data_IF_463428557663
#
_entry.id   IF_463428557663
#
_cell.length_a   1.000
_cell.length_b   1.000
_cell.length_c   1.000
_cell.angle_alpha   90.00
_cell.angle_beta   90.00
_cell.angle_gamma   90.00
#
_symmetry.space_group_name_H-M   'P 1'
#
loop_
_entity.id
_entity.type
_entity.pdbx_description
1 polymer ?
#
# COMPACT_ATOMS: atom_id res chain seq x y z
N UNK A 1 -0.13 22.33 -2.22
CA UNK A 1 -1.43 21.64 -2.85
C UNK A 1 -1.92 22.51 -3.39
N UNK A 2 -1.90 22.49 -4.87
CA UNK A 2 -2.74 22.76 -6.09
C UNK A 2 -4.50 22.65 -5.63
N UNK A 3 -5.67 23.26 -5.14
CA UNK A 3 -6.48 23.11 -5.45
C UNK A 3 -7.18 22.72 -4.18
N UNK A 4 -7.24 23.63 -2.89
CA UNK A 4 -7.91 23.43 -1.79
C UNK A 4 -9.03 24.10 -1.83
N UNK A 5 -10.23 23.45 -1.50
CA UNK A 5 -11.44 23.62 -1.29
C UNK A 5 -11.89 24.18 0.06
N UNK A 6 -12.59 25.32 0.39
CA UNK A 6 -12.75 25.91 2.01
C UNK A 6 -14.10 25.38 2.00
N UNK A 7 -14.48 24.38 2.91
CA UNK A 7 -15.68 24.04 3.25
C UNK A 7 -16.37 24.90 4.71
N UNK A 8 -17.50 24.89 4.54
CA UNK A 8 -18.15 25.45 5.94
C UNK A 8 -19.42 24.80 5.79
N UNK A 9 -19.26 23.92 7.31
CA UNK A 9 -20.74 23.53 7.98
C UNK A 9 -20.84 24.20 9.17
N UNK A 10 -22.53 24.09 9.19
CA UNK A 10 -23.23 24.60 10.09
C UNK A 10 -24.53 23.30 10.77
N UNK A 11 -23.73 23.28 12.20
CA UNK A 11 -24.67 22.40 12.72
C UNK A 11 -25.40 22.77 13.59
N UNK A 12 -27.02 22.62 13.99
CA UNK A 12 -27.98 22.57 15.08
C UNK A 12 -28.41 22.46 15.67
N UNK A 13 -28.56 22.29 17.15
CA UNK A 13 -29.08 21.77 18.26
C UNK A 13 -28.82 22.17 19.33
N UNK A 14 -29.16 21.35 20.87
CA UNK A 14 -29.15 21.25 21.92
C UNK A 14 -27.88 21.64 22.25
N UNK A 15 -27.76 22.45 23.45
CA UNK A 15 -25.62 22.35 23.75
C UNK A 15 -25.44 21.08 24.01
N UNK A 16 -25.97 19.56 24.46
CA UNK A 16 -26.00 18.91 24.80
C UNK A 16 -25.68 17.52 23.54
N UNK A 17 -26.38 18.25 22.93
CA UNK A 17 -26.17 17.11 20.99
C UNK A 17 -25.25 17.73 20.48
N UNK A 18 -25.03 19.18 20.81
CA UNK A 18 -23.46 19.65 19.89
C UNK A 18 -22.08 18.95 20.49
N UNK A 19 -22.23 19.10 21.94
CA UNK A 19 -21.42 18.64 22.89
C UNK A 19 -20.92 17.03 22.78
N UNK A 20 -21.91 16.02 22.13
CA UNK A 20 -21.74 14.99 21.89
C UNK A 20 -21.44 14.34 20.68
N UNK A 21 -21.63 15.23 19.48
CA UNK A 21 -21.28 14.90 18.44
C UNK A 21 -19.38 15.28 18.12
N UNK A 22 -18.99 16.68 18.84
CA UNK A 22 -17.33 16.97 19.07
C UNK A 22 -16.52 15.81 18.66
N UNK A 23 -16.70 14.62 19.82
CA UNK A 23 -15.45 14.11 19.59
C UNK A 23 -15.60 12.75 18.41
N UNK A 24 -16.71 13.08 17.73
CA UNK A 24 -16.84 11.91 16.27
C UNK A 24 -16.40 13.00 15.14
N UNK A 25 -16.35 14.10 15.25
CA UNK A 25 -16.02 15.24 14.27
C UNK A 25 -14.70 15.92 13.90
N UNK A 26 -14.03 16.03 15.83
CA UNK A 26 -12.88 17.09 15.47
C UNK A 26 -12.34 16.49 16.22
N UNK A 27 -10.60 16.12 15.46
CA UNK A 27 -9.39 16.14 16.22
C UNK A 27 -8.79 17.57 17.04
N UNK A 28 -7.57 17.24 17.43
CA UNK A 28 -6.36 18.56 17.78
C UNK A 28 -5.76 18.36 17.03
N UNK A 29 -5.77 19.53 16.06
CA UNK A 29 -4.59 19.66 15.31
C UNK A 29 -2.58 19.59 16.19
N UNK A 30 -1.81 18.88 15.87
CA UNK A 30 -0.86 18.42 16.81
C UNK A 30 0.02 19.79 17.08
N UNK A 31 -0.20 20.46 15.97
CA UNK A 31 1.21 22.00 16.50
C UNK A 31 0.21 22.57 17.15
N UNK A 32 -1.11 23.25 16.66
CA UNK A 32 -1.47 24.21 17.11
C UNK A 32 -2.55 23.89 18.40
N UNK A 33 -2.85 22.72 18.70
CA UNK A 33 -4.05 21.78 19.74
C UNK A 33 -5.43 22.69 19.62
N UNK A 34 -5.76 23.23 18.10
CA UNK A 34 -6.91 23.66 17.70
C UNK A 34 -7.98 22.52 17.17
N UNK A 35 -9.01 22.52 17.50
CA UNK A 35 -9.90 21.76 16.53
C UNK A 35 -9.82 21.71 15.16
N UNK A 36 -9.68 20.67 14.71
CA UNK A 36 -10.10 20.32 13.37
C UNK A 36 -10.87 19.33 13.15
N UNK A 37 -11.06 19.28 11.49
CA UNK A 37 -12.55 18.08 11.01
C UNK A 37 -11.40 16.89 10.66
N UNK A 38 -11.19 15.94 11.76
CA UNK A 38 -10.93 14.57 11.77
C UNK A 38 -11.59 13.31 11.25
N UNK A 39 -10.89 13.26 9.71
CA UNK A 39 -12.05 12.19 9.13
C UNK A 39 -11.90 10.70 10.05
N UNK A 40 -10.67 10.21 10.66
CA UNK A 40 -10.52 9.39 11.45
C UNK A 40 -11.60 9.31 12.43
N UNK A 41 -11.71 9.99 12.69
CA UNK A 41 -12.76 10.14 14.03
C UNK A 41 -14.52 10.04 13.32
N UNK A 42 -14.42 10.30 11.99
CA UNK A 42 -15.70 9.72 11.63
C UNK A 42 -15.46 8.25 10.88
N UNK A 43 -14.94 7.88 10.05
CA UNK A 43 -14.48 6.17 9.70
C UNK A 43 -13.21 6.28 9.81
N UNK A 44 -12.32 5.28 10.64
CA UNK A 44 -10.90 5.50 10.60
C UNK A 44 -10.46 4.08 9.38
N UNK A 45 -9.87 4.51 8.94
CA UNK A 45 -9.04 4.12 7.68
C UNK A 45 -8.34 2.96 8.78
N UNK A 46 -8.13 1.36 8.52
CA UNK A 46 -7.80 -0.02 8.96
C UNK A 46 -6.38 0.28 9.31
N UNK A 47 -5.69 0.15 10.22
CA UNK A 47 -4.15 0.32 10.76
C UNK A 47 -3.26 -0.53 9.25
N UNK A 48 -3.68 -1.45 9.02
CA UNK A 48 -3.39 -2.34 7.61
C UNK A 48 -3.32 -1.92 6.57
N UNK A 49 -3.99 -0.72 6.07
CA UNK A 49 -4.06 -0.17 4.98
C UNK A 49 -3.07 1.36 5.08
N UNK A 50 -2.51 1.45 6.22
CA UNK A 50 -2.04 2.48 6.42
C UNK A 50 -0.13 2.21 6.16
N UNK A 51 0.03 2.16 4.89
CA UNK A 51 1.30 1.36 4.53
C UNK A 51 1.35 2.50 3.46
N UNK A 52 2.56 2.32 2.87
CA UNK A 52 3.25 2.69 1.76
C UNK A 52 2.54 2.20 0.51
N UNK A 53 2.16 3.03 -0.59
CA UNK A 53 2.25 2.82 -2.13
C UNK A 53 3.73 2.83 -2.49
N UNK A 54 4.06 1.37 -3.25
CA UNK A 54 5.77 1.27 -3.67
C UNK A 54 5.57 0.47 -4.78
N UNK A 55 6.32 0.80 -5.85
CA UNK A 55 6.53 -0.24 -7.38
C UNK A 55 7.24 -1.32 -6.93
N UNK A 56 7.90 -1.28 -5.80
CA UNK A 56 9.00 -2.42 -5.74
C UNK A 56 7.79 -3.58 -4.75
N UNK A 57 6.96 -3.25 -4.17
CA UNK A 57 5.61 -3.87 -3.55
C UNK A 57 4.62 -4.78 -4.00
N UNK A 58 4.12 -3.39 -5.63
CA UNK A 58 3.55 -3.77 -6.94
C UNK A 58 4.08 -4.98 -7.14
N UNK A 59 5.31 -4.75 -7.99
CA UNK A 59 6.11 -5.77 -8.40
C UNK A 59 6.45 -6.90 -7.54
N UNK A 60 6.44 -7.31 -6.60
CA UNK A 60 6.53 -8.50 -5.65
C UNK A 60 4.80 -8.90 -5.81
N UNK A 61 3.58 -8.12 -5.36
CA UNK A 61 2.18 -8.25 -5.56
C UNK A 61 2.26 -9.42 -6.62
N UNK A 62 2.20 -8.67 -7.95
CA UNK A 62 2.06 -9.40 -9.28
C UNK A 62 3.20 -10.61 -9.35
N UNK A 63 3.80 -10.82 -8.76
CA UNK A 63 4.83 -12.03 -8.48
C UNK A 63 3.97 -12.83 -7.63
N UNK A 64 3.59 -12.67 -6.52
CA UNK A 64 2.79 -13.73 -5.52
C UNK A 64 1.77 -13.32 -5.58
N UNK A 65 0.73 -13.77 -6.55
CA UNK A 65 -0.16 -13.84 -7.19
C UNK A 65 -0.52 -14.82 -8.51
N UNK A 66 1.06 -14.91 -8.99
CA UNK A 66 0.83 -16.14 -9.72
C UNK A 66 1.16 -17.61 -8.74
N UNK A 67 0.58 -18.52 -9.93
CA UNK A 67 0.75 -19.76 -9.27
C UNK A 67 1.89 -20.17 -9.04
N UNK A 68 1.96 -20.76 -8.05
CA UNK A 68 3.37 -21.44 -7.95
C UNK A 68 4.08 -22.44 -8.44
N UNK A 69 3.59 -23.16 -9.20
CA UNK A 69 3.36 -24.05 -10.18
C UNK A 69 3.69 -23.46 -11.47
N UNK A 70 3.74 -22.45 -11.39
CA UNK A 70 3.78 -21.89 -12.75
C UNK A 70 5.40 -21.53 -13.18
N UNK A 71 5.78 -22.32 -14.79
CA UNK A 71 6.56 -22.29 -14.90
C UNK A 71 7.87 -21.10 -15.45
N UNK A 72 8.53 -20.24 -15.02
CA UNK A 72 9.43 -19.30 -14.98
C UNK A 72 9.55 -19.03 -16.63
N UNK A 73 9.63 -18.33 -17.41
CA UNK A 73 9.82 -18.26 -18.80
C UNK A 73 10.51 -16.71 -18.44
N UNK A 74 11.56 -16.31 -19.72
CA UNK A 74 12.69 -15.70 -19.30
C UNK A 74 12.31 -14.10 -19.91
N UNK A 75 11.21 -14.18 -20.56
CA UNK A 75 10.02 -13.12 -21.06
C UNK A 75 9.22 -12.98 -20.03
N UNK A 76 9.25 -13.27 -19.00
CA UNK A 76 8.28 -13.02 -18.01
C UNK A 76 9.57 -11.69 -16.77
N UNK A 77 10.73 -12.39 -16.93
CA UNK A 77 11.75 -11.71 -15.91
C UNK A 77 12.27 -10.78 -16.56
N UNK A 78 12.30 -10.81 -17.98
CA UNK A 78 12.59 -9.34 -18.55
C UNK A 78 11.42 -8.20 -18.41
N UNK A 79 10.01 -8.53 -18.77
CA UNK A 79 9.14 -7.93 -18.42
C UNK A 79 8.80 -7.30 -17.76
N UNK A 80 8.84 -7.94 -16.14
CA UNK A 80 8.49 -8.09 -14.72
C UNK A 80 9.81 -6.88 -13.86
N UNK A 81 11.09 -7.10 -14.23
CA UNK A 81 11.92 -6.85 -13.34
C UNK A 81 12.58 -5.51 -14.33
N UNK A 82 11.77 -5.03 -14.96
CA UNK A 82 12.21 -4.09 -16.35
C UNK A 82 13.46 -2.72 -15.74
N UNK A 83 14.41 -3.31 -14.97
CA UNK A 83 15.38 -2.00 -14.64
C UNK A 83 16.80 -2.61 -15.35
N UNK A 84 17.56 -1.41 -15.90
CA UNK A 84 18.60 -1.68 -15.90
C UNK A 84 18.96 -3.25 -16.78
N UNK A 85 19.59 -3.60 -18.31
CA UNK A 85 19.56 -4.66 -19.29
C UNK A 85 20.71 -5.41 -18.30
N UNK A 86 21.57 -5.38 -17.41
CA UNK A 86 22.61 -6.06 -16.75
C UNK A 86 22.22 -6.44 -15.65
N UNK A 87 21.05 -5.74 -14.50
CA UNK A 87 20.52 -6.29 -13.19
C UNK A 87 19.61 -7.99 -13.92
N UNK A 88 18.88 -7.68 -14.95
CA UNK A 88 18.10 -8.94 -15.30
C UNK A 88 19.02 -9.82 -16.11
N UNK A 89 19.93 -9.48 -16.68
CA UNK A 89 20.81 -10.73 -17.48
C UNK A 89 21.48 -11.44 -15.88
N UNK A 90 21.52 -10.76 -15.00
CA UNK A 90 22.66 -11.10 -13.79
C UNK A 90 21.44 -12.19 -13.00
N UNK A 91 19.96 -11.76 -12.90
CA UNK A 91 19.14 -12.43 -12.41
C UNK A 91 18.69 -13.86 -13.39
N UNK A 92 19.05 -13.51 -14.30
CA UNK A 92 18.81 -15.04 -15.37
C UNK A 92 19.54 -15.59 -15.32
N UNK A 93 21.09 -15.21 -15.28
CA UNK A 93 22.19 -15.94 -14.91
C UNK A 93 21.74 -17.05 -13.30
N UNK A 94 21.38 -16.10 -11.98
CA UNK A 94 21.06 -16.78 -10.89
C UNK A 94 20.23 -18.17 -11.16
N UNK A 95 19.39 -17.65 -11.88
CA UNK A 95 18.08 -18.65 -11.95
C UNK A 95 18.65 -19.78 -12.31
N UNK A 96 19.49 -19.75 -13.82
CA UNK A 96 20.02 -21.14 -14.57
C UNK A 96 20.69 -21.64 -13.44
N UNK A 97 21.83 -21.25 -12.67
CA UNK A 97 22.57 -21.83 -11.67
C UNK A 97 22.02 -22.44 -10.25
N UNK A 98 21.15 -22.11 -10.21
CA UNK A 98 20.16 -22.40 -9.04
C UNK A 98 19.24 -23.60 -9.50
N UNK A 99 18.93 -23.73 -10.79
CA UNK A 99 18.33 -24.44 -11.48
C UNK A 99 16.45 -24.16 -10.85
N UNK A 100 16.09 -23.33 -10.30
CA UNK A 100 15.12 -22.56 -10.23
C UNK A 100 13.97 -22.15 -11.55
N UNK A 101 12.68 -23.03 -11.52
CA UNK A 101 11.91 -23.82 -12.42
C UNK A 101 10.31 -23.42 -12.75
N UNK A 102 10.13 -23.14 -11.70
CA UNK A 102 8.35 -22.12 -10.89
C UNK A 102 8.45 -20.81 -10.39
N UNK A 103 7.54 -20.18 -10.37
CA UNK A 103 7.31 -19.00 -9.96
C UNK A 103 7.93 -19.29 -8.15
N UNK A 104 6.82 -19.90 -7.63
CA UNK A 104 7.00 -20.54 -6.47
C UNK A 104 8.57 -20.74 -6.00
N UNK A 105 9.18 -21.47 -6.60
CA UNK A 105 10.83 -21.79 -6.57
C UNK A 105 11.48 -20.47 -6.89
N UNK A 106 11.17 -19.36 -7.58
CA UNK A 106 12.03 -17.65 -7.29
C UNK A 106 11.16 -17.15 -6.06
N UNK A 107 10.43 -17.24 -5.73
CA UNK A 107 9.31 -16.24 -4.45
C UNK A 107 10.96 -17.35 -3.39
N UNK A 108 10.43 -18.52 -3.49
CA UNK A 108 11.18 -19.50 -2.10
C UNK A 108 12.83 -18.40 -2.64
N UNK A 109 13.46 -18.83 -3.77
CA UNK A 109 14.65 -18.16 -3.40
C UNK A 109 15.10 -16.71 -3.10
N UNK A 110 14.05 -16.15 -3.47
CA UNK A 110 14.16 -14.69 -2.80
C UNK A 110 14.23 -14.82 -1.18
N UNK A 111 13.06 -15.13 -0.70
CA UNK A 111 12.63 -15.52 0.63
C UNK A 111 14.01 -15.79 1.56
N UNK A 112 14.77 -16.32 1.21
CA UNK A 112 15.90 -16.84 1.61
C UNK A 112 17.08 -15.67 1.92
N UNK A 113 17.00 -15.01 1.80
CA UNK A 113 18.04 -14.15 1.47
C UNK A 113 17.28 -12.30 1.27
N UNK A 114 17.61 -11.50 2.21
CA UNK A 114 16.70 -10.10 2.10
C UNK A 114 17.45 -9.25 1.49
N UNK A 115 19.13 -9.68 0.88
CA UNK A 115 19.75 -8.73 0.33
C UNK A 115 19.52 -8.80 -1.54
N UNK A 116 18.90 -10.01 -1.84
CA UNK A 116 18.54 -10.25 -2.66
C UNK A 116 17.27 -9.63 -3.35
N UNK A 117 16.00 -9.38 -2.17
CA UNK A 117 15.16 -8.43 -2.07
C UNK A 117 14.89 -6.94 -2.64
N UNK A 118 16.14 -6.47 -1.71
CA UNK A 118 16.38 -5.50 -1.96
C UNK A 118 16.97 -5.15 -3.30
N UNK A 119 18.33 -5.89 -3.72
CA UNK A 119 19.00 -6.14 -5.15
C UNK A 119 17.98 -5.62 -6.79
N UNK A 120 17.13 -6.28 -6.61
CA UNK A 120 15.98 -6.57 -7.32
C UNK A 120 14.65 -5.78 -7.24
N UNK A 121 14.86 -5.02 -6.73
CA UNK A 121 13.94 -3.86 -6.08
C UNK A 121 12.20 -4.71 -5.70
N UNK A 122 12.28 -5.93 -4.80
CA UNK A 122 10.92 -6.08 -4.66
C UNK A 122 11.28 -5.87 -2.63
N UNK A 123 10.10 -5.90 -2.80
CA UNK A 123 9.27 -6.17 -0.93
C UNK A 123 8.24 -7.09 -1.04
N UNK A 124 8.91 -8.75 -0.91
CA UNK A 124 7.60 -9.55 -0.98
C UNK A 124 6.76 -9.40 0.49
N UNK A 125 7.38 -8.58 1.96
CA UNK A 125 6.34 -8.57 2.86
C UNK A 125 5.75 -7.86 2.37
N UNK A 126 5.58 -6.41 1.96
CA UNK A 126 4.72 -5.45 1.66
C UNK A 126 3.61 -6.00 0.55
N UNK A 127 4.38 -6.66 -0.74
CA UNK A 127 3.17 -7.52 -1.80
C UNK A 127 2.67 -8.25 -1.24
N UNK A 128 2.80 -9.05 0.47
CA UNK A 128 2.03 -10.11 0.76
C UNK A 128 0.66 -8.89 1.19
N UNK A 129 0.93 -8.28 1.94
CA UNK A 129 0.37 -7.06 2.73
C UNK A 129 -0.68 -6.77 2.01
N UNK A 130 -0.44 -5.99 0.64
CA UNK A 130 -1.25 -6.05 -0.45
C UNK A 130 -2.25 -6.62 -0.74
N UNK A 131 -1.97 -7.42 -1.00
CA UNK A 131 -2.97 -9.02 -1.38
C UNK A 131 -3.49 -9.27 -0.03
N UNK A 132 -3.00 -9.37 0.88
CA UNK A 132 -3.91 -9.62 2.36
C UNK A 132 -4.96 -8.04 2.51
N UNK A 133 -4.72 -7.53 2.17
CA UNK A 133 -5.49 -6.14 2.32
C UNK A 133 -6.58 -6.09 0.96
N UNK A 134 -6.42 -6.37 -0.31
CA UNK A 134 -7.04 -6.74 -1.34
C UNK A 134 -8.49 -7.68 -1.10
N UNK A 135 -7.82 -8.94 -0.42
CA UNK A 135 -8.88 -10.12 0.18
C UNK A 135 -9.88 -9.89 1.27
N UNK A 136 -9.07 -8.63 1.98
CA UNK A 136 -10.60 -8.09 3.34
C UNK A 136 -11.30 -7.01 2.84
N UNK A 137 -10.40 -5.96 2.44
CA UNK A 137 -10.75 -4.44 2.00
C UNK A 137 -11.01 -4.57 1.00
N UNK A 138 -10.75 -5.21 -0.30
CA UNK A 138 -11.34 -4.64 -1.55
C UNK A 138 -10.25 -3.53 -1.96
N UNK A 139 -8.98 -2.74 -1.21
CA UNK A 139 -8.01 -2.17 -1.95
C UNK A 139 -6.59 -2.21 -1.29
N UNK A 140 -5.20 -2.06 -1.52
CA UNK A 140 -3.85 -2.31 -1.11
C UNK A 140 -3.63 -0.98 -0.43
N UNK A 141 -3.45 -0.11 -0.80
CA UNK A 141 -3.69 0.68 0.74
C UNK A 141 -4.45 1.74 1.06
N UNK A 142 -3.95 2.56 1.80
CA UNK A 142 -5.12 3.76 2.31
C UNK A 142 -5.54 4.68 1.59
N UNK A 143 -4.80 5.06 0.01
CA UNK A 143 -4.59 5.94 -0.38
C UNK A 143 -6.55 5.61 -1.29
N UNK A 144 -6.77 4.51 -2.15
CA UNK A 144 -7.84 4.26 -2.72
C UNK A 144 -9.12 4.27 -1.55
N UNK A 145 -8.64 3.63 0.07
CA UNK A 145 -9.42 3.87 0.78
C UNK A 145 -10.27 4.98 1.26
N UNK A 146 -9.20 5.85 1.71
CA UNK A 146 -9.32 7.07 1.82
C UNK A 146 -10.18 7.73 0.60
N UNK A 147 -10.22 7.64 -0.86
CA UNK A 147 -10.78 8.82 -2.10
C UNK A 147 -12.21 7.80 -1.54
N UNK A 148 -12.84 6.56 -1.23
CA UNK A 148 -13.72 5.84 -1.50
C UNK A 148 -14.73 6.23 -0.06
N UNK A 149 -13.91 6.47 1.01
CA UNK A 149 -15.04 6.81 2.34
C UNK A 149 -14.89 7.90 2.35
N UNK A 150 -13.65 8.97 2.62
CA UNK A 150 -13.60 10.56 2.60
C UNK A 150 -14.11 11.55 1.42
N UNK A 151 -14.08 10.78 0.45
CA UNK A 151 -14.10 11.22 -0.96
C UNK A 151 -12.95 12.35 -0.85
N UNK A 152 -11.69 12.43 -0.06
CA UNK A 152 -10.68 12.53 0.02
C UNK A 152 -9.05 11.85 0.09
N UNK A 153 -8.39 11.96 -0.07
CA UNK A 153 -7.07 11.05 0.06
C UNK A 153 -6.05 11.58 1.46
N UNK A 154 -6.49 12.72 1.61
CA UNK A 154 -6.06 13.84 2.93
C UNK A 154 -7.16 13.84 3.93
N UNK A 155 -6.63 13.25 5.32
CA UNK A 155 -6.93 13.79 6.50
C UNK A 155 -6.70 15.38 6.43
N UNK A 156 -7.39 16.05 7.30
CA UNK A 156 -7.14 17.68 8.16
C UNK A 156 -5.29 17.21 9.03
N UNK A 157 -4.49 18.45 8.48
CA UNK A 157 -3.38 17.43 9.10
C UNK A 157 -3.56 17.62 10.74
N UNK A 158 -3.20 16.10 10.69
CA UNK A 158 -3.46 16.10 12.29
C UNK A 158 -1.90 16.14 12.70
#
# INVERSE_FOLDING_TARGET
>A
MPDWCKNKLTVRGSEAEIDAIKPFLFGKHSRTGELEVDFNALDACPESLSIPFTDDATRAQILLMLPEDTPLRESFIQGHFNDEDANVARLLMEIKHHNIKTIGGLIKWFMEDNEREFKYCLDLKLGQQYIANLIQFGQETGHDWHEKHWGTNLNAET
#
